data_IF_834054142147
#
_entry.id   IF_834054142147
#
_cell.length_a   1.000
_cell.length_b   1.000
_cell.length_c   1.000
_cell.angle_alpha   90.00
_cell.angle_beta   90.00
_cell.angle_gamma   90.00
#
_symmetry.space_group_name_H-M   'P 1'
#
loop_
_entity.id
_entity.type
_entity.pdbx_description
1 polymer ?
#
# COMPACT_ATOMS: atom_id res chain seq x y z
N UNK A 1 -7.39 23.22 -7.22
CA UNK A 1 -6.10 21.93 -7.49
C UNK A 1 -7.14 21.37 -8.91
N UNK A 2 -7.08 21.05 -9.89
CA UNK A 2 -7.53 20.04 -11.22
C UNK A 2 -7.58 18.77 -11.03
N UNK A 3 -8.49 18.17 -11.17
CA UNK A 3 -8.70 16.45 -11.34
C UNK A 3 -7.64 16.06 -11.79
N UNK A 4 -6.78 16.41 -12.97
CA UNK A 4 -5.74 16.13 -13.93
C UNK A 4 -4.37 16.17 -12.74
N UNK A 5 -4.16 16.78 -11.80
CA UNK A 5 -3.19 16.70 -11.51
C UNK A 5 -3.55 15.63 -9.75
N UNK A 6 -4.76 15.40 -9.37
CA UNK A 6 -4.87 14.60 -7.98
C UNK A 6 -4.25 13.16 -9.28
N UNK A 7 -5.11 12.89 -10.55
CA UNK A 7 -4.99 11.36 -10.28
C UNK A 7 -2.98 11.08 -10.88
N UNK A 8 -2.03 11.83 -11.52
CA UNK A 8 -0.78 12.19 -11.69
C UNK A 8 -0.17 11.84 -10.13
N UNK A 9 -0.77 12.06 -9.06
CA UNK A 9 0.06 12.15 -7.79
C UNK A 9 -0.13 10.31 -7.20
N UNK A 10 -1.29 10.12 -7.29
CA UNK A 10 -1.99 8.77 -7.33
C UNK A 10 -1.16 8.01 -8.09
N UNK A 11 -1.10 7.96 -9.73
CA UNK A 11 -0.33 7.02 -10.26
C UNK A 11 1.28 6.65 -9.44
N UNK A 12 1.68 8.24 -9.53
CA UNK A 12 2.88 7.79 -8.53
C UNK A 12 3.24 7.39 -7.62
N UNK A 13 2.27 7.39 -6.26
CA UNK A 13 2.21 7.01 -5.67
C UNK A 13 1.92 5.40 -5.50
N UNK A 14 1.35 5.17 -6.59
CA UNK A 14 1.34 3.67 -6.26
C UNK A 14 2.62 3.13 -7.29
N UNK A 15 2.99 3.97 -7.98
CA UNK A 15 4.32 3.49 -8.71
C UNK A 15 5.91 3.37 -7.81
N UNK A 16 5.63 4.32 -6.84
CA UNK A 16 7.04 4.12 -6.01
C UNK A 16 6.73 2.87 -4.86
N UNK A 17 5.26 2.92 -4.51
CA UNK A 17 4.73 1.78 -3.65
C UNK A 17 5.20 0.14 -3.88
N UNK A 18 4.47 -0.04 -5.38
CA UNK A 18 5.01 -1.51 -6.19
C UNK A 18 6.08 -1.65 -6.32
N UNK A 19 7.26 -0.67 -6.82
CA UNK A 19 8.32 -0.30 -7.18
C UNK A 19 9.35 -1.47 -5.87
N UNK A 20 8.47 -0.37 -4.42
CA UNK A 20 9.11 -1.28 -3.07
C UNK A 20 9.19 -2.85 -2.75
N UNK A 21 7.50 -3.17 -3.11
CA UNK A 21 6.99 -4.36 -2.95
C UNK A 21 7.82 -5.55 -4.01
N UNK A 22 8.70 -4.46 -5.15
CA UNK A 22 9.58 -5.65 -6.67
C UNK A 22 11.12 -6.01 -6.15
N UNK A 23 11.43 -4.57 -5.72
CA UNK A 23 12.60 -4.68 -4.24
C UNK A 23 12.77 -5.96 -4.26
N UNK A 24 11.74 -6.35 -2.94
CA UNK A 24 11.45 -7.19 -2.46
C UNK A 24 11.17 -8.37 -2.53
N UNK A 25 11.04 -8.40 -3.85
CA UNK A 25 10.82 -9.73 -4.97
C UNK A 25 9.37 -10.54 -4.61
N UNK A 26 8.15 -9.25 -4.35
CA UNK A 26 7.29 -9.49 -4.79
C UNK A 26 6.67 -9.40 -6.17
N UNK A 27 6.08 -10.86 -6.75
CA UNK A 27 4.84 -10.31 -7.48
C UNK A 27 4.03 -9.10 -7.75
N UNK A 28 3.84 -8.36 -8.54
CA UNK A 28 3.15 -6.85 -8.11
C UNK A 28 2.03 -7.38 -9.75
N UNK A 29 0.72 -7.22 -9.12
CA UNK A 29 -0.57 -6.58 -10.49
C UNK A 29 -0.97 -5.36 -9.83
N UNK A 30 -0.85 -4.66 -11.11
CA UNK A 30 -1.61 -3.02 -10.42
C UNK A 30 -3.04 -3.23 -11.01
N UNK A 31 -4.32 -3.49 -9.94
CA UNK A 31 -5.44 -3.06 -10.62
C UNK A 31 -5.96 -1.61 -10.86
N UNK A 32 -6.12 -1.48 -11.98
CA UNK A 32 -6.89 -0.17 -12.21
C UNK A 32 -8.16 -0.15 -12.75
N UNK A 33 -9.14 -0.06 -11.11
CA UNK A 33 -10.30 0.16 -11.15
C UNK A 33 -10.89 1.70 -11.42
N UNK A 34 -12.25 1.36 -12.35
CA UNK A 34 -12.25 3.10 -12.81
C UNK A 34 -12.77 3.77 -11.71
N UNK A 35 -13.18 3.40 -10.63
CA UNK A 35 -13.58 4.32 -9.17
C UNK A 35 -12.33 5.17 -8.23
N UNK A 36 -11.59 5.49 -9.10
CA UNK A 36 -10.19 6.55 -8.44
C UNK A 36 -9.67 5.99 -7.52
N UNK A 37 -9.81 4.39 -7.37
CA UNK A 37 -9.14 3.61 -6.31
C UNK A 37 -8.13 2.55 -6.44
N UNK A 38 -6.67 3.27 -6.52
CA UNK A 38 -5.65 2.64 -7.06
C UNK A 38 -4.96 1.33 -6.31
N UNK A 39 -5.15 0.18 -5.90
CA UNK A 39 -4.36 -0.38 -5.43
C UNK A 39 -3.80 -2.07 -6.17
N UNK A 40 -3.22 -2.38 -5.68
CA UNK A 40 -1.85 -3.79 -6.01
C UNK A 40 -2.06 -4.46 -5.06
N UNK A 41 -2.09 -5.93 -5.50
CA UNK A 41 -1.80 -7.26 -5.19
C UNK A 41 -0.30 -7.43 -5.34
N UNK A 42 0.45 -7.31 -4.46
CA UNK A 42 1.49 -8.36 -3.52
C UNK A 42 1.36 -9.56 -3.40
N UNK A 43 2.41 -10.19 -3.73
CA UNK A 43 2.73 -11.93 -3.65
C UNK A 43 3.61 -12.27 -3.32
N UNK A 44 4.60 -13.31 -2.69
CA UNK A 44 5.65 -13.79 -2.29
C UNK A 44 5.21 -14.63 -1.86
N UNK A 45 5.80 -15.88 -2.38
CA UNK A 45 5.53 -17.44 -1.26
C UNK A 45 4.25 -17.90 -1.06
N UNK A 46 3.66 -17.64 0.19
CA UNK A 46 2.78 -18.21 1.05
C UNK A 46 2.41 -16.68 1.58
N UNK A 47 3.08 -15.71 1.07
CA UNK A 47 2.71 -14.14 1.87
C UNK A 47 1.92 -12.91 0.57
N UNK A 48 0.44 -13.07 0.68
CA UNK A 48 -0.43 -12.39 -0.05
C UNK A 48 -0.57 -10.67 0.95
N UNK A 49 -0.69 -9.60 -0.17
CA UNK A 49 -1.14 -8.62 0.61
C UNK A 49 -1.80 -7.76 -0.58
N UNK A 50 -3.09 -7.33 -0.07
CA UNK A 50 -3.49 -6.24 -0.97
C UNK A 50 -3.22 -4.67 -0.34
N UNK A 51 -2.79 -3.82 -1.43
CA UNK A 51 -2.23 -2.42 -0.77
C UNK A 51 -3.33 -1.36 -1.80
N UNK A 52 -3.68 -0.32 -0.91
CA UNK A 52 -4.33 0.44 -1.30
C UNK A 52 -3.71 1.82 -1.02
N UNK A 53 -3.62 2.74 -2.55
CA UNK A 53 -2.52 3.82 -2.34
C UNK A 53 -3.67 4.77 -2.09
N UNK A 54 -4.12 5.33 -0.87
CA UNK A 54 -5.10 6.62 -0.31
C UNK A 54 -4.49 7.57 0.29
N UNK A 55 -3.88 8.65 -0.76
CA UNK A 55 -3.48 9.91 -0.15
C UNK A 55 -4.20 10.88 0.75
N UNK A 56 -5.59 10.82 0.97
CA UNK A 56 -6.27 10.98 2.11
C UNK A 56 -7.11 10.08 2.62
N UNK A 57 -6.91 9.79 4.01
CA UNK A 57 -7.30 8.56 4.43
C UNK A 57 -8.58 8.63 4.87
N UNK A 58 -9.19 10.04 4.91
CA UNK A 58 -10.78 10.43 5.35
C UNK A 58 -11.56 9.31 4.34
N UNK A 59 -11.17 9.90 2.82
CA UNK A 59 -11.83 10.02 1.74
C UNK A 59 -12.17 8.38 1.65
N UNK A 60 -11.37 7.90 2.17
CA UNK A 60 -11.31 6.02 1.92
C UNK A 60 -12.07 5.31 2.69
N UNK A 61 -12.34 5.73 4.20
CA UNK A 61 -12.63 5.08 5.45
C UNK A 61 -13.74 3.95 4.84
N UNK A 62 -15.13 4.28 4.29
CA UNK A 62 -15.88 3.68 3.81
C UNK A 62 -15.44 2.51 2.59
N UNK A 63 -14.56 2.63 1.79
CA UNK A 63 -14.03 1.79 0.84
C UNK A 63 -13.04 0.84 1.47
N UNK A 64 -12.17 1.39 2.46
CA UNK A 64 -11.46 0.42 3.48
C UNK A 64 -12.59 -1.04 3.85
N UNK A 65 -13.69 -0.31 4.54
CA UNK A 65 -15.02 -1.31 5.18
C UNK A 65 -15.01 -2.43 4.14
N UNK A 66 -15.21 -2.37 2.74
CA UNK A 66 -15.85 -2.84 1.98
C UNK A 66 -14.42 -3.74 1.40
N UNK A 67 -13.40 -3.15 0.85
CA UNK A 67 -12.17 -3.77 0.73
C UNK A 67 -11.62 -5.06 2.27
N UNK A 68 -12.03 -4.52 3.18
CA UNK A 68 -11.97 -5.66 4.11
C UNK A 68 -12.75 -6.79 3.98
N UNK A 69 -13.93 -6.91 3.53
CA UNK A 69 -15.02 -8.26 3.81
C UNK A 69 -14.63 -8.96 2.15
N UNK A 70 -13.83 -8.24 0.82
CA UNK A 70 -13.19 -8.54 -0.03
C UNK A 70 -12.46 -9.60 -0.16
N UNK A 71 -11.23 -8.96 0.38
CA UNK A 71 -9.42 -9.40 0.42
C UNK A 71 -9.96 -10.82 1.36
N UNK A 72 -9.29 -11.53 0.63
CA UNK A 72 -9.05 -13.22 0.51
C UNK A 72 -8.63 -13.82 1.89
N UNK A 73 -8.96 -14.76 2.85
CA UNK A 73 -8.42 -14.80 3.95
C UNK A 73 -7.00 -15.14 3.99
N UNK A 74 -5.89 -15.37 3.27
CA UNK A 74 -4.87 -15.68 3.30
C UNK A 74 -4.08 -14.70 2.57
N UNK A 75 -4.68 -13.48 2.68
CA UNK A 75 -4.35 -12.19 2.06
C UNK A 75 -4.37 -10.72 3.41
N UNK A 76 -3.34 -10.11 3.67
CA UNK A 76 -3.54 -9.10 4.59
C UNK A 76 -3.80 -7.03 3.51
N UNK A 77 -4.63 -6.78 4.37
CA UNK A 77 -4.73 -5.16 3.56
C UNK A 77 -3.86 -4.52 4.00
N UNK A 78 -3.09 -3.71 3.26
CA UNK A 78 -2.26 -2.49 3.89
C UNK A 78 -3.10 -1.08 3.13
N UNK A 79 -3.14 -0.11 3.52
CA UNK A 79 -3.16 0.76 3.29
C UNK A 79 -2.12 2.05 3.43
N UNK A 80 -2.04 2.16 1.97
CA UNK A 80 -0.84 3.84 2.50
C UNK A 80 -1.63 4.93 2.22
N UNK A 81 -0.87 5.84 3.21
CA UNK A 81 -1.26 7.00 2.97
C UNK A 81 -0.26 8.20 3.55
N UNK A 82 -0.58 9.47 3.14
CA UNK A 82 0.07 10.64 3.52
C UNK A 82 0.33 10.73 4.46
N UNK A 83 -0.45 10.46 5.70
CA UNK A 83 0.19 10.59 7.24
C UNK A 83 -1.54 9.77 7.54
N UNK A 84 -1.20 9.53 9.10
CA UNK A 84 -2.01 9.33 10.26
C UNK A 84 -1.61 9.57 11.35
N UNK A 85 -3.03 9.73 12.80
CA UNK A 85 -2.77 9.62 13.58
C UNK A 85 -2.36 8.49 14.13
N UNK A 86 -2.10 8.55 15.83
CA UNK A 86 -1.94 7.22 16.20
C UNK A 86 -3.11 5.96 16.74
N UNK A 87 -3.82 6.94 17.18
CA UNK A 87 -5.20 6.48 17.25
C UNK A 87 -5.99 6.12 15.41
N UNK A 88 -5.37 6.31 14.64
CA UNK A 88 -6.17 5.73 13.55
C UNK A 88 -5.18 4.45 12.85
N UNK A 89 -4.30 4.57 13.79
CA UNK A 89 -3.20 3.43 13.68
C UNK A 89 -3.60 2.13 14.49
N UNK A 90 -4.34 2.49 15.62
CA UNK A 90 -4.68 1.53 16.33
C UNK A 90 -6.18 0.97 15.79
N UNK A 91 -6.84 1.90 15.83
CA UNK A 91 -8.01 1.42 15.04
C UNK A 91 -7.87 0.67 13.86
N UNK A 92 -6.98 0.62 12.64
CA UNK A 92 -6.42 -0.40 12.32
C UNK A 92 -6.44 -1.47 12.01
N UNK A 93 -5.20 -1.36 13.13
CA UNK A 93 -4.89 -3.38 13.68
C UNK A 93 -6.14 -3.57 14.38
N UNK A 94 -6.93 -3.35 15.25
CA UNK A 94 -8.28 -3.20 15.86
C UNK A 94 -9.24 -3.88 13.96
N UNK A 95 -9.15 -3.89 13.48
CA UNK A 95 -9.91 -3.66 12.24
C UNK A 95 -9.11 -4.26 10.99
N UNK A 96 -7.96 -5.47 11.53
CA UNK A 96 -7.28 -6.43 10.55
C UNK A 96 -6.94 -6.10 9.76
N UNK A 97 -6.61 -4.69 9.43
CA UNK A 97 -5.91 -3.80 8.24
C UNK A 97 -4.62 -3.20 8.60
N UNK A 98 -3.13 -2.97 8.29
CA UNK A 98 -2.51 -2.47 8.38
C UNK A 98 -2.24 -0.92 7.92
N UNK A 99 -2.17 0.02 8.43
CA UNK A 99 -2.05 1.43 7.82
C UNK A 99 -0.29 2.13 7.92
N UNK A 100 -0.05 2.44 7.13
CA UNK A 100 1.18 2.85 6.50
C UNK A 100 1.58 4.40 5.90
N UNK A 101 2.78 5.11 6.02
CA UNK A 101 2.92 5.99 5.47
C UNK A 101 3.81 5.52 3.84
N UNK A 102 3.85 6.96 3.20
CA UNK A 102 4.81 6.50 2.28
C UNK A 102 6.38 7.17 2.31
N UNK A 103 6.48 7.58 3.35
CA UNK A 103 7.45 7.64 4.43
C UNK A 103 8.49 6.66 4.67
N UNK A 104 7.22 5.57 5.43
CA UNK A 104 7.69 4.01 6.44
C UNK A 104 7.95 3.16 4.86
N UNK A 105 7.21 3.66 4.05
CA UNK A 105 7.26 2.69 2.69
C UNK A 105 8.37 2.94 1.88
N UNK A 106 8.90 3.92 1.88
CA UNK A 106 10.31 4.21 1.62
C UNK A 106 11.47 3.74 1.96
N UNK A 107 11.42 4.24 3.15
CA UNK A 107 12.67 3.78 4.43
C UNK A 107 12.56 1.93 4.23
N UNK A 108 11.47 0.88 4.23
CA UNK A 108 11.40 0.04 4.17
C UNK A 108 12.24 -0.19 2.70
N UNK A 109 12.06 0.22 1.24
CA UNK A 109 13.01 0.61 0.32
C UNK A 109 14.02 0.34 0.29
N UNK A 110 14.78 1.71 1.17
CA UNK A 110 15.82 1.78 1.17
C UNK A 110 16.73 0.94 2.27
N UNK A 111 16.16 0.30 3.16
CA UNK A 111 16.89 -0.40 4.24
C UNK A 111 16.66 -2.14 3.31
N UNK A 112 15.89 -2.90 2.68
CA UNK A 112 15.99 -3.69 2.02
C UNK A 112 17.15 -3.61 0.66
N UNK A 113 17.40 -2.30 -0.01
CA UNK A 113 18.00 -2.03 -0.68
C UNK A 113 19.62 -2.04 0.06
N UNK A 114 20.04 -1.91 1.02
CA UNK A 114 21.09 -1.29 1.82
C UNK A 114 21.23 -3.54 1.81
N UNK A 115 20.43 -3.96 2.86
CA UNK A 115 20.67 -5.41 3.27
C UNK A 115 20.90 -6.34 1.82
N UNK A 116 20.27 -6.01 0.76
CA UNK A 116 20.53 -7.15 -0.42
C UNK A 116 22.28 -6.49 -0.85
N UNK A 117 22.74 -5.49 -0.62
CA UNK A 117 24.39 -5.17 -1.28
C UNK A 117 24.83 -5.65 -0.27
N UNK A 118 24.42 -5.25 1.28
CA UNK A 118 25.55 -6.23 2.49
C UNK A 118 25.63 -7.84 2.43
N UNK A 119 24.76 -8.32 1.78
CA UNK A 119 25.16 -9.99 1.05
C UNK A 119 26.24 -9.95 0.28
N UNK A 120 27.18 -10.79 0.54
CA UNK A 120 28.30 -10.97 -0.39
C UNK A 120 27.65 -12.49 -1.02
N UNK A 121 28.11 -12.20 -2.45
CA UNK A 121 27.71 -13.21 -3.60
C UNK A 121 28.55 -14.43 -2.94
#
# INVERSE_FOLDING_TARGET
MTMKNKKKKVDQLVTSCSMVFKSYLYEVVISKNKANLWHFTASKKDKKYVVYCAPELDKVKGIIKVALKKVPKDSKLVVVCSGHSEAEKSSAEESDYTLVTLETIKQYGTEMIEARSREPV
#
